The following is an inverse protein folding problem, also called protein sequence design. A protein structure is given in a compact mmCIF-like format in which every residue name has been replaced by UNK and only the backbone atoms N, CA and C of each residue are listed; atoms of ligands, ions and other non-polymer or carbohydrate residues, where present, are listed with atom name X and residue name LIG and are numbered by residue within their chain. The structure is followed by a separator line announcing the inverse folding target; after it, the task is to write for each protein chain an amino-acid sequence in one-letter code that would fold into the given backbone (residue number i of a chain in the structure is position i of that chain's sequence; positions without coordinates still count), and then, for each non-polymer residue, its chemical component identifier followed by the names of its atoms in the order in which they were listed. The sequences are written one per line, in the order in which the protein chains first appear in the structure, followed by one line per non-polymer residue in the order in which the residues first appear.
data_IF_810381563541
#
_entry.id   IF_810381563541
#
_cell.length_a   1.000
_cell.length_b   1.000
_cell.length_c   1.000
_cell.angle_alpha   90.00
_cell.angle_beta   90.00
_cell.angle_gamma   90.00
#
_symmetry.space_group_name_H-M   'P 1'
#
loop_
_entity.id
_entity.type
_entity.pdbx_description
1 polymer ?
#
# COMPACT_ATOMS: atom_id res chain seq x y z
N UNK A 1 15.56 -20.29 6.03
CA UNK A 1 14.52 -19.10 6.78
C UNK A 1 14.17 -18.09 5.52
N UNK A 2 12.90 -18.16 5.30
CA UNK A 2 12.48 -17.22 3.98
C UNK A 2 12.94 -15.66 4.94
N UNK A 3 13.75 -14.95 3.98
CA UNK A 3 14.16 -13.59 4.05
C UNK A 3 12.92 -12.90 4.11
N UNK A 4 12.36 -12.63 5.36
CA UNK A 4 11.09 -11.45 5.00
C UNK A 4 11.34 -10.30 4.60
N UNK A 5 11.19 -10.05 3.30
CA UNK A 5 11.71 -8.49 3.42
C UNK A 5 11.26 -7.45 4.19
N UNK A 6 12.01 -6.89 5.17
CA UNK A 6 11.27 -5.13 5.79
C UNK A 6 10.55 -4.10 5.05
N UNK A 7 9.36 -3.72 5.35
CA UNK A 7 8.77 -2.61 4.32
C UNK A 7 8.75 -1.82 5.17
N UNK A 8 8.76 -0.81 4.71
CA UNK A 8 8.80 1.13 5.35
C UNK A 8 7.41 1.05 4.89
N UNK A 9 6.62 1.92 5.64
CA UNK A 9 5.39 1.94 5.78
C UNK A 9 5.05 3.23 6.32
N UNK A 10 4.72 4.17 4.91
CA UNK A 10 4.18 5.63 5.41
C UNK A 10 2.62 5.60 5.44
N UNK A 11 2.16 5.41 6.89
CA UNK A 11 0.25 5.59 7.00
C UNK A 11 0.15 7.38 7.07
N UNK A 12 0.06 7.97 6.10
CA UNK A 12 -0.77 9.30 6.28
C UNK A 12 -2.44 9.62 6.05
N UNK A 13 -2.58 10.47 6.41
CA UNK A 13 -3.84 10.84 6.53
C UNK A 13 -4.76 10.72 5.36
N UNK A 14 -4.43 10.97 4.29
CA UNK A 14 -5.11 11.04 2.88
C UNK A 14 -4.25 10.02 1.71
N UNK A 15 -3.09 9.98 2.09
CA UNK A 15 -2.49 9.02 1.39
C UNK A 15 -1.52 8.07 2.06
N UNK A 16 -1.52 6.56 1.67
CA UNK A 16 -0.67 5.83 2.31
C UNK A 16 0.59 5.61 1.17
N UNK A 17 1.91 5.25 1.53
CA UNK A 17 2.81 4.55 0.89
C UNK A 17 3.49 3.80 0.83
N UNK A 18 4.15 2.46 0.69
CA UNK A 18 5.37 1.30 1.03
C UNK A 18 6.50 1.06 0.06
N UNK A 19 7.76 0.89 0.63
CA UNK A 19 8.52 0.63 0.25
C UNK A 19 9.43 -0.51 0.49
N UNK A 20 10.78 -0.94 -0.13
CA UNK A 20 11.20 -1.72 -0.10
C UNK A 20 12.78 -1.55 -0.41
N UNK A 21 13.79 -1.91 0.49
CA UNK A 21 15.01 -1.93 0.10
C UNK A 21 15.75 -3.03 -1.10
N UNK A 22 15.92 -2.77 -2.13
CA UNK A 22 16.72 -3.28 -3.30
C UNK A 22 17.80 -2.94 -3.80
N UNK A 23 18.86 -3.73 -3.72
CA UNK A 23 20.24 -3.23 -3.90
C UNK A 23 20.94 -2.21 -3.89
N UNK A 24 20.33 -2.02 -1.97
CA UNK A 24 20.80 -0.77 -1.23
C UNK A 24 20.07 0.31 -1.80
N UNK A 25 19.67 0.30 -2.12
CA UNK A 25 18.04 1.98 -2.34
C UNK A 25 16.83 1.07 -1.75
N UNK A 26 16.25 2.57 -1.82
CA UNK A 26 14.67 2.23 -1.63
C UNK A 26 14.13 2.68 -2.75
N UNK A 27 12.99 1.47 -3.01
CA UNK A 27 12.01 1.73 -3.74
C UNK A 27 10.67 1.22 -3.82
N UNK A 28 9.79 2.15 -4.09
CA UNK A 28 8.71 2.12 -3.95
C UNK A 28 7.99 1.23 -5.02
N UNK A 29 6.37 0.14 -4.02
CA UNK A 29 5.87 -0.51 -4.46
C UNK A 29 4.94 -0.04 -4.93
N UNK A 30 4.51 -0.40 -6.51
CA UNK A 30 3.33 -0.15 -6.93
C UNK A 30 2.08 -1.31 -6.27
N UNK A 31 0.70 -0.59 -6.00
CA UNK A 31 -0.07 -1.03 -5.38
C UNK A 31 -1.02 -2.00 -7.05
N UNK A 32 -1.88 -2.29 -6.53
CA UNK A 32 -2.70 -3.49 -7.47
C UNK A 32 -3.22 -3.00 -9.15
N UNK A 33 -3.29 -1.07 -8.60
CA UNK A 33 -4.07 -0.38 -9.65
C UNK A 33 -2.96 0.35 -10.50
N UNK A 34 -1.58 -0.02 -10.20
CA UNK A 34 -0.52 0.64 -10.52
C UNK A 34 0.04 1.86 -10.44
N UNK A 35 -0.63 2.22 -9.14
CA UNK A 35 0.09 3.77 -8.41
C UNK A 35 0.96 3.38 -7.07
N UNK A 36 1.82 4.53 -7.21
CA UNK A 36 2.66 4.03 -6.23
C UNK A 36 2.44 4.60 -4.39
N UNK A 37 1.04 5.19 -4.32
CA UNK A 37 0.19 5.56 -3.41
C UNK A 37 -1.19 5.21 -3.22
N UNK A 38 -1.57 4.82 -2.06
CA UNK A 38 -3.03 4.23 -1.93
C UNK A 38 -3.68 5.03 -1.17
N UNK A 39 -4.76 5.80 -1.55
CA UNK A 39 -6.03 6.23 -0.62
C UNK A 39 -6.36 5.94 0.40
N UNK A 40 -5.81 6.72 1.77
CA UNK A 40 -6.54 6.22 2.67
C UNK A 40 -7.58 6.26 3.37
N UNK A 41 -8.57 5.15 2.68
CA UNK A 41 -9.84 5.35 2.99
C UNK A 41 -10.04 3.73 2.76
N UNK A 42 -11.28 3.65 3.55
CA UNK A 42 -12.07 2.24 3.82
C UNK A 42 -13.52 2.65 3.56
N UNK A 43 -14.37 1.86 3.09
CA UNK A 43 -15.76 1.74 2.47
C UNK A 43 -16.34 0.15 2.70
N UNK A 44 -17.77 0.23 2.80
CA UNK A 44 -18.31 -0.81 3.47
C UNK A 44 -19.40 -0.72 2.03
N UNK A 45 -19.73 -1.66 1.29
CA UNK A 45 -21.09 -1.78 0.31
C UNK A 45 -22.51 -2.57 0.65
N UNK A 46 -23.26 -1.98 -0.10
CA UNK A 46 -24.99 -2.47 0.48
C UNK A 46 -24.91 -3.64 0.71
N UNK A 47 -24.02 -4.84 0.16
CA UNK A 47 -24.08 -6.06 0.22
C UNK A 47 -22.87 -6.80 1.15
N UNK A 48 -22.22 -5.51 1.84
CA UNK A 48 -21.37 -5.79 2.65
C UNK A 48 -20.02 -6.14 2.58
N UNK A 49 -19.79 -6.13 1.21
CA UNK A 49 -18.03 -6.27 0.87
C UNK A 49 -16.96 -5.11 1.36
N UNK A 50 -16.02 -5.06 1.56
CA UNK A 50 -15.14 -3.77 2.29
C UNK A 50 -14.10 -3.95 0.80
N UNK A 51 -13.92 -1.91 0.66
CA UNK A 51 -13.25 -1.95 -0.38
C UNK A 51 -12.36 -1.06 0.57
N UNK A 52 -10.96 -0.84 -0.45
CA UNK A 52 -9.54 0.01 0.27
C UNK A 52 -9.03 0.25 -0.82
N UNK A 53 -8.39 1.67 -0.51
CA UNK A 53 -7.98 2.16 -2.02
C UNK A 53 -8.74 3.29 -2.64
N UNK A 54 -8.62 2.72 -4.06
CA UNK A 54 -9.42 3.48 -4.99
C UNK A 54 -11.14 3.40 -4.83
N UNK A 55 -11.77 3.95 -5.02
CA UNK A 55 -13.11 3.83 -5.43
C UNK A 55 -13.23 3.60 -7.02
#
# INVERSE_FOLDING_TARGET
MASNKILGIDLGTTNSAFAVMEGGDPEIITNEEGERTTPSVVAFTEEGERLVGKP
#
